data_IF_260813607267
#
_entry.id   IF_260813607267
#
_cell.length_a   1.000
_cell.length_b   1.000
_cell.length_c   1.000
_cell.angle_alpha   90.00
_cell.angle_beta   90.00
_cell.angle_gamma   90.00
#
_symmetry.space_group_name_H-M   'P 1'
#
loop_
_entity.id
_entity.type
_entity.pdbx_description
1 polymer ?
#
# COMPACT_ATOMS: atom_id res chain seq x y z
N UNK A 1 -2.48 -2.49 10.70
CA UNK A 1 -1.35 -2.00 11.61
C UNK A 1 -0.21 -1.43 10.92
N UNK A 2 0.51 -2.38 10.15
CA UNK A 2 1.80 -1.32 9.63
C UNK A 2 1.36 0.23 8.71
N UNK A 3 0.61 0.54 7.88
CA UNK A 3 0.11 1.51 7.15
C UNK A 3 -0.54 2.44 8.27
N UNK A 4 -0.39 2.21 9.22
CA UNK A 4 -1.70 2.83 10.46
C UNK A 4 -0.77 3.52 11.52
N UNK A 5 0.12 3.00 11.83
CA UNK A 5 1.25 3.03 12.86
C UNK A 5 2.75 2.55 12.54
N UNK A 6 3.08 1.99 11.77
CA UNK A 6 4.77 1.22 11.52
C UNK A 6 5.50 2.06 11.76
N UNK A 7 5.09 3.28 11.49
CA UNK A 7 6.54 4.60 11.71
C UNK A 7 6.50 4.76 13.16
N UNK A 8 5.40 4.72 13.87
CA UNK A 8 6.23 4.58 15.11
C UNK A 8 6.84 3.58 16.00
N UNK A 9 5.73 2.26 15.46
CA UNK A 9 6.23 1.08 16.22
C UNK A 9 7.99 0.75 15.76
N UNK A 10 8.04 0.95 14.46
CA UNK A 10 9.69 0.61 14.12
C UNK A 10 10.42 2.01 14.48
N UNK A 11 10.13 3.25 15.12
CA UNK A 11 10.73 4.19 15.95
C UNK A 11 10.90 3.78 17.37
N UNK A 12 9.82 2.79 17.85
CA UNK A 12 10.05 2.29 19.24
C UNK A 12 10.79 0.91 19.25
N UNK A 13 10.73 0.29 18.09
CA UNK A 13 11.80 -0.74 18.21
C UNK A 13 13.04 -0.53 17.76
N UNK A 14 13.53 0.75 17.43
CA UNK A 14 15.30 1.68 17.38
C UNK A 14 15.30 1.91 18.85
N UNK A 15 14.34 2.39 19.83
CA UNK A 15 14.50 2.92 20.84
C UNK A 15 14.95 1.65 22.24
N UNK A 16 14.40 0.96 21.75
CA UNK A 16 14.64 -0.73 22.49
C UNK A 16 15.47 -1.37 21.75
N UNK A 17 16.20 -1.01 20.82
CA UNK A 17 17.00 -1.64 20.25
C UNK A 17 16.92 -3.07 19.62
N UNK A 18 15.63 -3.39 19.37
CA UNK A 18 15.05 -4.29 18.98
C UNK A 18 14.25 -4.34 17.14
N UNK A 19 14.42 -5.19 16.24
CA UNK A 19 14.32 -5.20 14.98
C UNK A 19 12.65 -4.89 15.09
N UNK A 20 12.10 -3.94 14.20
CA UNK A 20 10.81 -4.40 13.76
C UNK A 20 10.88 -4.54 12.04
N UNK A 21 9.77 -5.63 11.30
CA UNK A 21 10.32 -5.52 9.76
C UNK A 21 8.68 -6.36 9.88
N UNK A 22 8.08 -6.09 8.53
CA UNK A 22 7.29 -6.37 7.80
C UNK A 22 7.43 -7.54 7.48
N UNK A 23 6.58 -9.33 7.57
CA UNK A 23 7.21 -11.01 6.90
C UNK A 23 6.92 -10.79 6.02
N UNK A 24 8.22 -11.56 5.14
CA UNK A 24 8.47 -12.02 3.76
C UNK A 24 7.27 -12.49 3.52
N UNK A 25 6.70 -12.48 1.65
CA UNK A 25 5.78 -13.90 1.35
C UNK A 25 4.39 -12.99 1.24
N UNK A 26 3.94 -11.80 1.65
CA UNK A 26 2.89 -10.91 0.97
C UNK A 26 3.90 -9.99 0.18
N UNK A 27 2.92 -9.61 -0.87
CA UNK A 27 3.23 -8.38 -2.01
C UNK A 27 3.98 -7.66 -1.46
N UNK A 28 3.87 -6.57 -0.55
CA UNK A 28 4.84 -5.62 -0.25
C UNK A 28 6.39 -6.02 0.48
N UNK A 29 6.69 -6.79 0.85
CA UNK A 29 7.74 -7.37 1.02
C UNK A 29 8.42 -8.40 0.02
N UNK A 30 7.51 -8.79 -0.38
CA UNK A 30 8.07 -9.73 -2.16
C UNK A 30 8.41 -8.78 -3.08
N UNK A 31 7.65 -7.48 -3.08
CA UNK A 31 8.56 -6.45 -3.98
C UNK A 31 9.16 -5.40 -3.79
N UNK A 32 9.25 -5.33 -2.46
CA UNK A 32 10.62 -4.81 -1.88
C UNK A 32 11.96 -5.49 -1.96
N UNK A 33 11.85 -6.88 -2.29
CA UNK A 33 13.02 -7.85 -2.97
C UNK A 33 13.43 -7.30 -4.46
N UNK A 34 12.90 -6.96 -5.34
CA UNK A 34 12.62 -6.13 -6.68
C UNK A 34 13.02 -4.81 -6.34
N UNK A 35 12.67 -4.10 -5.66
CA UNK A 35 13.31 -3.14 -5.69
C UNK A 35 14.49 -2.50 -4.91
N UNK A 36 14.83 -3.32 -3.66
CA UNK A 36 16.36 -3.94 -3.68
C UNK A 36 16.96 -4.02 -4.76
N UNK A 37 16.78 -4.79 -5.43
CA UNK A 37 17.60 -5.38 -7.16
C UNK A 37 18.05 -4.26 -7.63
N UNK A 38 16.60 -3.97 -8.04
CA UNK A 38 16.68 -2.46 -9.38
C UNK A 38 17.45 -1.28 -8.88
N UNK A 39 17.33 -0.93 -7.49
CA UNK A 39 18.21 0.41 -6.99
C UNK A 39 19.44 0.30 -6.28
N UNK A 40 19.71 -1.05 -5.86
CA UNK A 40 21.56 -0.98 -6.30
C UNK A 40 22.15 -1.46 -7.74
N UNK A 41 21.23 -1.67 -8.41
CA UNK A 41 21.59 -1.79 -9.78
C UNK A 41 21.86 -0.33 -10.22
N UNK A 42 21.34 0.77 -9.87
CA UNK A 42 21.37 2.09 -10.35
C UNK A 42 20.26 2.52 -11.75
N UNK A 43 19.40 1.11 -11.35
CA UNK A 43 18.35 1.36 -11.92
C UNK A 43 17.11 2.38 -11.83
N UNK A 44 16.68 3.10 -12.51
CA UNK A 44 15.40 4.40 -12.25
C UNK A 44 13.90 3.44 -12.38
N UNK A 45 13.30 3.36 -10.97
CA UNK A 45 12.57 2.89 -10.76
C UNK A 45 11.35 4.16 -11.39
N UNK A 46 10.15 3.21 -12.09
CA UNK A 46 9.24 3.91 -12.78
C UNK A 46 8.03 3.81 -11.79
N UNK A 47 7.42 2.51 -11.63
CA UNK A 47 6.11 2.11 -11.44
C UNK A 47 6.71 0.75 -10.62
N UNK A 48 6.09 0.34 -8.92
CA UNK A 48 6.28 -0.80 -8.69
C UNK A 48 4.86 -1.20 -8.08
N UNK A 49 4.48 -2.45 -7.83
CA UNK A 49 3.56 -2.80 -7.43
C UNK A 49 2.77 -4.44 -7.63
N UNK A 50 1.91 -4.70 -7.93
CA UNK A 50 1.00 -5.84 -8.28
C UNK A 50 0.14 -6.08 -9.19
N UNK A 51 -0.37 -7.30 -9.68
CA UNK A 51 -1.13 -7.73 -10.33
C UNK A 51 -2.42 -7.84 -9.35
N UNK A 52 -3.65 -8.37 -9.93
CA UNK A 52 -5.24 -8.58 -9.04
C UNK A 52 -5.46 -9.64 -10.38
N UNK A 53 -5.75 -11.15 -9.72
CA UNK A 53 -6.13 -12.24 -10.44
C UNK A 53 -7.75 -11.79 -10.29
N UNK A 54 -8.53 -11.50 -8.94
CA UNK A 54 -9.73 -10.97 -9.06
C UNK A 54 -10.52 -10.11 -10.25
N UNK A 55 -11.42 -9.97 -10.42
CA UNK A 55 -12.32 -8.64 -10.83
C UNK A 55 -12.50 -8.21 -9.72
N UNK A 56 -11.92 -6.42 -9.96
CA UNK A 56 -12.38 -5.46 -9.36
C UNK A 56 -14.31 -5.17 -8.80
N UNK A 57 -14.29 -5.13 -8.01
CA UNK A 57 -15.93 -5.03 -7.62
C UNK A 57 -16.17 -4.09 -5.91
N UNK A 58 -15.68 -2.87 -6.67
CA UNK A 58 -15.68 -2.05 -5.65
C UNK A 58 -16.83 -1.66 -4.59
N UNK A 59 -18.14 -2.60 -5.20
CA UNK A 59 -19.67 -3.11 -4.02
C UNK A 59 -19.59 -4.19 -3.56
N UNK A 60 -18.71 -4.70 -3.52
CA UNK A 60 -18.89 -6.17 -3.00
C UNK A 60 -18.77 -6.43 -2.04
N UNK A 61 -20.16 -7.32 -1.44
CA UNK A 61 -20.52 -7.30 -0.07
C UNK A 61 -20.53 -8.67 0.36
N UNK A 62 -20.18 -9.05 1.69
CA UNK A 62 -19.58 -10.46 1.92
C UNK A 62 -20.94 -11.24 1.72
N UNK A 63 -22.41 -11.05 1.82
CA UNK A 63 -23.54 -11.82 1.44
C UNK A 63 -23.60 -12.49 -0.62
N UNK A 64 -22.55 -11.47 -1.23
CA UNK A 64 -22.36 -11.95 -2.66
C UNK A 64 -21.30 -12.81 -2.53
N UNK A 65 -20.82 -13.58 -1.62
CA UNK A 65 -19.13 -13.70 -1.78
C UNK A 65 -19.38 -15.21 -0.18
N UNK A 66 -20.40 -15.54 0.38
CA UNK A 66 -20.57 -16.40 1.04
C UNK A 66 -20.22 -17.64 0.67
N UNK A 67 -21.00 -17.84 -0.59
CA UNK A 67 -20.55 -19.31 -1.13
C UNK A 67 -19.25 -19.92 -1.92
N UNK A 68 -18.43 -19.14 -2.28
CA UNK A 68 -17.21 -18.89 -2.68
C UNK A 68 -15.94 -18.89 -1.59
N UNK A 69 -16.38 -18.33 -0.49
CA UNK A 69 -15.64 -18.31 0.79
C UNK A 69 -16.03 -19.36 1.69
N UNK A 70 -17.22 -20.14 1.67
CA UNK A 70 -17.30 -21.37 2.21
C UNK A 70 -16.21 -22.36 1.31
N UNK A 71 -16.11 -22.58 -0.09
CA UNK A 71 -15.66 -23.37 -0.95
C UNK A 71 -14.58 -23.54 -0.37
N UNK A 72 -14.17 -22.25 -0.20
CA UNK A 72 -12.79 -21.52 -0.30
C UNK A 72 -11.75 -22.21 1.19
N UNK A 73 -12.90 -22.69 2.55
CA UNK A 73 -12.61 -22.51 3.49
C UNK A 73 -12.02 -21.34 4.31
N UNK A 74 -12.63 -20.08 3.59
CA UNK A 74 -12.28 -18.65 4.08
C UNK A 74 -13.24 -17.67 4.82
N UNK A 75 -12.67 -17.08 5.72
CA UNK A 75 -13.65 -15.94 5.94
C UNK A 75 -14.05 -15.03 4.76
N UNK A 76 -15.32 -14.77 4.61
CA UNK A 76 -16.05 -13.90 3.35
C UNK A 76 -15.29 -12.65 3.46
N UNK A 77 -15.15 -11.98 4.31
CA UNK A 77 -14.62 -10.48 4.53
C UNK A 77 -13.37 -10.46 3.96
N UNK A 78 -12.66 -11.43 4.45
CA UNK A 78 -11.41 -11.51 3.79
C UNK A 78 -10.91 -11.61 1.75
N UNK A 79 -12.54 -12.49 1.37
CA UNK A 79 -12.53 -12.55 0.26
C UNK A 79 -12.86 -11.07 -0.44
N UNK A 80 -13.51 -10.76 0.02
CA UNK A 80 -14.43 -8.90 -0.25
C UNK A 80 -13.57 -8.10 -0.30
N UNK A 81 -12.52 -7.97 0.84
CA UNK A 81 -11.19 -7.01 0.93
C UNK A 81 -10.26 -7.42 -0.58
N UNK A 82 -9.84 -8.47 -0.69
CA UNK A 82 -9.29 -9.08 -2.22
C UNK A 82 -10.30 -7.97 -3.32
N UNK A 83 -11.47 -8.20 -3.32
CA UNK A 83 -12.78 -8.07 -4.60
C UNK A 83 -12.72 -6.54 -4.72
N UNK A 84 -13.20 -5.79 -3.66
CA UNK A 84 -13.08 -4.03 -3.36
C UNK A 84 -12.27 -3.38 -3.81
N UNK A 85 -10.84 -4.35 -3.75
CA UNK A 85 -9.99 -3.72 -3.97
C UNK A 85 -9.00 -2.65 -2.59
N UNK A 86 -9.45 -3.27 -1.10
CA UNK A 86 -9.27 -2.66 -0.14
C UNK A 86 -7.55 -3.25 0.15
N UNK A 87 -7.47 -4.75 0.27
CA UNK A 87 -6.26 -4.71 0.64
C UNK A 87 -5.18 -4.34 -0.66
N UNK A 88 -5.61 -4.63 -1.69
CA UNK A 88 -4.80 -3.72 -2.61
C UNK A 88 -3.90 -2.24 -2.45
N UNK A 89 -5.02 -1.06 -1.79
CA UNK A 89 -4.90 -0.13 -1.38
C UNK A 89 -3.80 -0.41 0.06
N UNK A 90 -4.13 -0.90 0.64
CA UNK A 90 -3.22 -0.78 1.93
C UNK A 90 -1.36 -1.76 1.48
N UNK A 91 -1.85 -2.77 0.71
CA UNK A 91 -0.55 -3.33 0.38
C UNK A 91 0.45 -2.28 -0.44
N UNK A 92 -0.13 -1.63 -1.60
CA UNK A 92 0.20 -0.79 -2.47
C UNK A 92 1.12 0.50 -1.19
N UNK A 93 0.23 1.04 -0.37
CA UNK A 93 0.97 2.28 0.51
C UNK A 93 1.55 1.77 1.32
N UNK A 94 2.16 0.39 1.91
CA UNK A 94 3.15 -0.37 2.67
C UNK A 94 4.47 0.05 1.63
N UNK A 95 4.33 -0.20 0.43
CA UNK A 95 5.06 -0.63 -0.80
C UNK A 95 5.64 1.12 -0.66
N UNK A 96 4.64 1.98 -0.98
CA UNK A 96 5.07 3.56 -1.27
C UNK A 96 5.55 4.04 0.17
N UNK A 97 5.08 3.90 1.39
CA UNK A 97 5.63 4.37 2.57
C UNK A 97 7.40 3.69 2.77
N UNK A 98 8.10 2.64 2.54
CA UNK A 98 8.88 2.31 2.46
C UNK A 98 9.67 2.52 1.61
N UNK A 99 9.13 3.48 0.65
CA UNK A 99 9.82 3.98 -0.81
C UNK A 99 10.19 4.99 -0.92
N UNK A 100 9.51 6.22 -0.48
CA UNK A 100 9.18 7.23 -0.73
C UNK A 100 8.17 6.90 -2.49
N UNK A 101 7.50 5.68 -3.09
CA UNK A 101 7.24 5.79 -3.57
C UNK A 101 5.95 6.40 -3.84
N UNK A 102 5.25 7.24 -4.68
CA UNK A 102 3.66 7.68 -4.51
C UNK A 102 2.54 6.84 -5.20
N UNK A 103 1.51 7.04 -4.73
CA UNK A 103 0.32 6.66 -5.68
C UNK A 103 0.21 8.34 -6.78
N UNK A 104 0.07 8.04 -8.32
CA UNK A 104 -0.39 9.14 -8.77
C UNK A 104 -1.11 9.81 -8.85
N UNK A 105 -2.63 9.25 -8.47
CA UNK A 105 -3.53 9.86 -7.86
C UNK A 105 -4.23 8.90 -6.82
N UNK A 106 -5.16 9.20 -6.35
CA UNK A 106 -5.73 8.56 -5.44
C UNK A 106 -6.54 7.65 -5.97
N UNK A 107 -6.32 6.55 -5.28
CA UNK A 107 -7.02 5.45 -5.34
C UNK A 107 -5.82 4.37 -6.47
N UNK A 108 -4.89 5.07 -7.23
CA UNK A 108 -4.26 4.68 -8.57
C UNK A 108 -5.29 4.63 -10.11
N UNK A 109 -4.32 3.93 -10.20
CA UNK A 109 -5.04 3.85 -11.60
C UNK A 109 -5.75 2.71 -11.93
N UNK A 110 -4.71 1.74 -11.92
CA UNK A 110 -5.42 -0.32 -11.89
C UNK A 110 -5.53 0.05 -12.99
N UNK A 111 -4.85 0.36 -14.04
CA UNK A 111 -5.20 -0.07 -15.65
C UNK A 111 -5.58 -1.82 -15.63
N UNK A 112 -5.68 -2.05 -17.48
CA UNK A 112 -6.42 -3.27 -17.47
C UNK A 112 -4.97 -3.63 -18.41
N UNK A 113 -4.13 -4.28 -18.03
CA UNK A 113 -2.93 -4.49 -18.39
C UNK A 113 -2.26 -5.75 -18.00
N UNK A 114 -1.77 -6.91 -19.10
CA UNK A 114 -1.13 -8.36 -18.90
C UNK A 114 0.02 -7.72 -18.45
N UNK A 115 1.19 -8.98 -18.51
CA UNK A 115 2.50 -8.82 -17.72
C UNK A 115 3.06 -8.50 -19.00
N UNK A 116 2.87 -8.73 -19.89
CA UNK A 116 4.14 -8.34 -21.52
C UNK A 116 3.37 -7.07 -22.15
N UNK A 117 2.77 -6.54 -21.47
CA UNK A 117 2.21 -4.74 -21.88
C UNK A 117 2.37 -3.72 -20.51
N UNK A 118 2.32 -4.53 -19.49
CA UNK A 118 2.78 -3.18 -18.12
C UNK A 118 3.88 -2.46 -18.46
N UNK A 119 4.96 -3.03 -18.73
CA UNK A 119 6.32 -1.76 -19.21
C UNK A 119 6.23 -0.85 -20.36
N UNK A 120 4.53 -0.84 -21.06
CA UNK A 120 4.68 0.34 -22.01
C UNK A 120 3.60 0.72 -21.27
N UNK A 121 2.34 0.50 -20.29
CA UNK A 121 1.01 1.50 -19.81
C UNK A 121 2.15 2.01 -18.54
N UNK A 122 2.51 1.35 -17.54
CA UNK A 122 2.76 1.79 -16.58
C UNK A 122 4.17 2.55 -16.39
N UNK A 123 4.26 3.80 -17.59
CA UNK A 123 5.31 4.36 -17.77
C UNK A 123 4.59 6.11 -18.27
N UNK A 124 5.34 7.22 -17.65
CA UNK A 124 5.10 8.35 -18.54
C UNK A 124 4.09 8.58 -19.61
N UNK A 125 3.21 9.69 -19.63
CA UNK A 125 2.59 9.73 -20.46
C UNK A 125 3.08 10.23 -21.44
N UNK A 126 3.97 11.33 -21.59
CA UNK A 126 5.02 11.88 -22.08
C UNK A 126 5.95 10.23 -23.13
N UNK A 127 5.92 9.49 -23.09
CA UNK A 127 6.32 8.45 -23.60
C UNK A 127 4.91 6.92 -24.35
N UNK A 128 4.20 7.74 -24.74
CA UNK A 128 2.54 6.89 -24.45
C UNK A 128 2.36 6.33 -23.42
N UNK A 129 2.45 5.99 -22.12
CA UNK A 129 2.26 5.38 -21.24
C UNK A 129 0.86 6.31 -20.23
N UNK A 130 0.69 5.98 -19.00
CA UNK A 130 -0.71 6.60 -18.45
C UNK A 130 -0.06 7.52 -17.40
N UNK A 131 1.35 7.11 -16.96
CA UNK A 131 1.16 8.36 -15.30
C UNK A 131 1.49 9.16 -15.77
N UNK A 132 1.31 10.47 -15.03
CA UNK A 132 2.11 11.96 -14.93
C UNK A 132 3.34 12.03 -14.32
N UNK A 133 3.72 10.87 -13.61
CA UNK A 133 5.37 11.09 -13.43
C UNK A 133 5.73 9.71 -13.13
N UNK A 134 7.35 9.52 -12.90
CA UNK A 134 7.78 8.17 -12.51
C UNK A 134 7.61 8.22 -11.22
N UNK A 135 8.04 6.92 -10.38
CA UNK A 135 8.42 7.29 -8.58
C UNK A 135 7.04 6.89 -8.13
N UNK A 136 6.48 5.36 -8.97
CA UNK A 136 4.74 5.79 -8.20
C UNK A 136 4.81 4.13 -8.15
N UNK A 137 3.39 3.55 -6.62
CA UNK A 137 3.37 2.69 -6.78
C UNK A 137 1.84 2.39 -7.86
N UNK A 138 1.38 1.57 -8.19
CA UNK A 138 0.24 0.79 -9.01
C UNK A 138 -0.14 -0.56 -9.05
N UNK A 139 -1.44 -0.83 -9.29
CA UNK A 139 -1.17 -2.31 -9.75
C UNK A 139 -2.25 -2.35 -11.22
N UNK A 140 -2.03 -3.46 -11.39
CA UNK A 140 -3.19 -3.69 -13.40
C UNK A 140 -3.48 -4.75 -12.52
N UNK A 141 -4.93 -4.39 -13.58
CA UNK A 141 -6.12 -6.09 -14.00
C UNK A 141 -5.82 -6.80 -15.21
N UNK A 142 -5.28 -8.49 -15.08
CA UNK A 142 -4.63 -8.39 -16.09
C UNK A 142 -4.05 -9.89 -16.14
N UNK A 143 -3.79 -10.83 -17.08
CA UNK A 143 -3.15 -12.26 -16.68
C UNK A 143 -1.77 -11.81 -16.51
N UNK A 144 -0.76 -13.05 -15.71
CA UNK A 144 0.39 -13.45 -15.73
C UNK A 144 0.82 -12.09 -14.88
N UNK A 145 0.63 -11.27 -14.19
CA UNK A 145 1.02 -10.34 -12.78
C UNK A 145 1.14 -11.32 -11.26
N UNK A 146 -0.26 -11.34 -11.36
CA UNK A 146 -0.56 -12.42 -9.52
C UNK A 146 -0.67 -14.16 -10.12
N UNK A 147 -0.18 -15.15 -9.35
CA UNK A 147 0.49 -14.16 -8.04
C UNK A 147 1.42 -13.87 -8.73
N UNK A 148 1.86 -13.07 -7.18
CA UNK A 148 3.37 -12.05 -7.51
C UNK A 148 3.30 -10.95 -7.44
N UNK A 149 4.39 -10.04 -7.96
CA UNK A 149 5.04 -8.76 -8.28
C UNK A 149 5.59 -7.75 -9.36
N UNK A 150 5.80 -6.79 -9.26
CA UNK A 150 6.62 -6.09 -10.55
C UNK A 150 7.23 -4.91 -9.65
N UNK A 151 8.44 -4.74 -10.94
CA UNK A 151 8.98 -3.68 -11.11
C UNK A 151 9.00 -3.28 -12.31
N UNK A 152 8.66 -1.68 -12.67
CA UNK A 152 8.68 -0.99 -14.20
C UNK A 152 10.54 -0.44 -13.58
N UNK A 153 11.28 -0.82 -14.91
CA UNK A 153 12.75 0.17 -14.56
C UNK A 153 13.03 1.21 -15.85
N UNK A 154 13.54 2.15 -15.78
CA UNK A 154 14.37 2.93 -16.70
C UNK A 154 15.43 2.70 -16.84
N UNK A 155 16.23 2.37 -18.22
CA UNK A 155 17.23 1.82 -18.38
C UNK A 155 18.06 3.33 -18.93
N UNK A 156 18.97 3.92 -17.90
CA UNK A 156 19.62 5.43 -18.45
C UNK A 156 20.92 5.77 -19.23
N UNK A 157 21.16 4.24 -19.70
CA UNK A 157 22.49 4.21 -20.22
C UNK A 157 22.13 3.64 -21.75
N UNK A 158 22.70 3.90 -22.69
CA UNK A 158 22.44 3.67 -24.03
C UNK A 158 22.70 1.92 -24.24
N UNK A 159 24.30 1.63 -23.15
CA UNK A 159 24.77 0.56 -23.73
C UNK A 159 23.86 -0.79 -22.53
N UNK A 160 23.34 0.32 -21.42
CA UNK A 160 22.37 -0.87 -20.73
C UNK A 160 21.30 -1.14 -21.49
N UNK A 161 20.54 -0.49 -22.25
CA UNK A 161 19.16 -0.31 -22.83
C UNK A 161 19.81 -1.48 -23.70
N UNK A 162 20.98 -1.61 -24.77
CA UNK A 162 21.41 -2.48 -25.74
C UNK A 162 21.51 -3.50 -25.22
N UNK A 163 22.20 -4.01 -23.89
CA UNK A 163 22.33 -5.04 -23.05
C UNK A 163 20.92 -5.84 -22.58
N UNK A 164 20.12 -5.07 -22.28
CA UNK A 164 18.69 -5.61 -22.01
C UNK A 164 17.87 -5.97 -22.73
N UNK A 165 18.21 -5.16 -24.15
CA UNK A 165 17.25 -5.42 -25.39
C UNK A 165 17.72 -7.43 -26.15
N UNK A 166 19.60 -7.20 -25.79
CA UNK A 166 20.12 -8.31 -26.77
C UNK A 166 19.50 -9.74 -25.14
N UNK A 167 19.83 -9.27 -24.30
CA UNK A 167 19.06 -10.28 -23.26
C UNK A 167 17.73 -10.71 -23.24
N UNK A 168 16.62 -10.38 -24.14
CA UNK A 168 15.37 -10.21 -24.17
C UNK A 168 14.46 -10.10 -23.14
N UNK A 169 14.91 -9.25 -22.43
CA UNK A 169 14.51 -8.89 -20.99
C UNK A 169 13.01 -8.16 -21.47
N UNK A 170 13.00 -7.17 -22.44
CA UNK A 170 12.07 -6.33 -23.26
C UNK A 170 12.66 -5.87 -24.31
N UNK A 171 12.12 -4.29 -24.44
CA UNK A 171 12.50 -3.43 -25.26
C UNK A 171 12.49 -2.05 -24.63
N UNK A 172 13.80 -1.68 -25.04
CA UNK A 172 13.88 0.04 -23.65
C UNK A 172 13.18 1.23 -24.53
N UNK A 173 13.20 1.89 -23.36
CA UNK A 173 13.99 2.54 -22.41
C UNK A 173 13.29 1.48 -21.01
N UNK A 174 12.32 1.19 -21.42
CA UNK A 174 11.77 0.79 -20.10
C UNK A 174 11.60 -1.34 -19.95
N UNK A 175 11.87 -1.46 -18.71
CA UNK A 175 11.49 -3.11 -18.81
C UNK A 175 10.63 -3.51 -17.60
N UNK A 176 9.96 -4.21 -17.63
CA UNK A 176 9.25 -5.07 -16.58
C UNK A 176 10.48 -6.61 -15.90
N UNK A 177 10.18 -5.90 -14.39
CA UNK A 177 11.11 -7.31 -13.61
C UNK A 177 9.86 -7.73 -12.97
N UNK A 178 9.87 -9.19 -12.52
CA UNK A 178 8.84 -10.05 -12.40
C UNK A 178 8.83 -11.25 -11.49
N UNK A 179 8.69 -11.04 -9.80
CA UNK A 179 8.65 -11.74 -9.21
C UNK A 179 7.72 -13.26 -9.04
N UNK A 180 7.02 -14.24 -10.44
CA UNK A 180 5.85 -14.55 -10.75
C UNK A 180 5.27 -15.71 -9.33
N UNK A 181 5.61 -15.06 -8.05
CA UNK A 181 5.32 -15.88 -6.60
C UNK A 181 5.52 -15.11 -5.56
N UNK A 182 4.35 -15.35 -4.31
CA UNK A 182 4.71 -14.94 -3.25
C UNK A 182 3.92 -16.13 -2.45
N UNK A 183 4.70 -16.71 -1.17
CA UNK A 183 4.01 -17.71 -0.36
C UNK A 183 3.56 -17.40 0.80
N UNK A 184 2.97 -16.23 1.01
CA UNK A 184 2.34 -15.98 2.17
C UNK A 184 2.86 -15.87 3.64
N UNK A 185 2.47 -16.65 4.16
CA UNK A 185 2.78 -17.15 6.01
C UNK A 185 4.19 -18.18 5.73
N UNK A 186 4.44 -18.71 5.01
CA UNK A 186 5.13 -19.60 4.62
C UNK A 186 6.45 -19.68 4.43
N UNK A 187 6.55 -18.18 3.76
CA UNK A 187 8.03 -17.19 4.07
C UNK A 187 8.13 -16.26 4.76
N UNK A 188 7.24 -16.22 5.87
CA UNK A 188 7.55 -15.27 7.07
C UNK A 188 8.64 -16.07 7.99
N UNK A 189 8.95 -16.90 8.78
CA UNK A 189 9.90 -17.95 8.93
C UNK A 189 11.64 -17.21 8.39
N UNK A 190 11.73 -17.14 7.15
CA UNK A 190 12.72 -16.74 6.52
C UNK A 190 12.86 -15.06 6.79
N UNK A 191 12.36 -14.41 7.19
CA UNK A 191 12.46 -12.99 7.85
C UNK A 191 13.05 -13.14 9.42
N UNK A 192 12.17 -14.26 10.27
CA UNK A 192 12.53 -14.39 11.39
C UNK A 192 14.28 -14.92 11.36
N UNK A 193 14.83 -15.78 10.43
CA UNK A 193 15.73 -15.97 10.28
C UNK A 193 16.94 -14.97 10.01
N UNK A 194 16.31 -14.04 9.02
CA UNK A 194 17.24 -13.23 8.85
C UNK A 194 17.81 -11.91 9.68
N UNK A 195 16.39 -12.03 10.60
CA UNK A 195 16.38 -11.10 11.92
C UNK A 195 17.43 -11.72 12.63
N UNK A 196 17.37 -12.84 13.23
CA UNK A 196 18.14 -13.44 14.38
C UNK A 196 19.57 -13.99 13.84
N UNK A 197 19.88 -14.36 12.44
CA UNK A 197 21.07 -14.55 11.87
C UNK A 197 22.12 -12.92 11.52
N UNK A 198 20.86 -12.02 10.92
CA UNK A 198 21.57 -11.18 10.59
C UNK A 198 21.60 -10.11 10.83
N UNK A 199 20.65 -9.56 11.73
CA UNK A 199 20.38 -7.98 12.01
C UNK A 199 19.35 -7.87 11.11
N UNK A 200 18.66 -8.12 10.21
CA UNK A 200 18.12 -7.31 8.82
C UNK A 200 16.79 -7.75 8.71
N UNK A 201 15.78 -6.58 8.58
CA UNK A 201 14.46 -7.09 8.54
C UNK A 201 14.46 -6.70 6.73
N UNK A 202 12.98 -7.57 6.67
CA UNK A 202 12.70 -7.26 4.87
C UNK A 202 11.98 -5.99 4.81
N UNK A 203 11.49 -5.38 5.17
CA UNK A 203 10.42 -4.58 5.13
C UNK A 203 10.43 -3.51 6.24
N UNK A 204 10.77 -2.25 5.92
CA UNK A 204 10.46 -1.47 7.29
C UNK A 204 10.30 0.08 6.50
N UNK A 205 9.23 1.07 7.03
CA UNK A 205 8.26 1.81 6.88
C UNK A 205 9.49 2.98 6.96
N UNK A 206 9.70 4.59 6.13
CA UNK A 206 10.06 4.99 5.91
C UNK A 206 9.71 5.92 7.35
N UNK A 207 10.98 6.75 8.14
CA UNK A 207 10.62 7.76 9.13
C UNK A 207 9.36 8.66 8.98
N UNK A 208 9.19 8.86 7.39
CA UNK A 208 7.84 9.89 7.44
C UNK A 208 7.12 9.22 6.52
N UNK A 209 5.86 8.84 6.65
CA UNK A 209 5.06 8.57 5.18
C UNK A 209 4.63 9.54 4.06
N UNK A 210 5.07 8.38 3.05
CA UNK A 210 4.37 9.47 1.77
C UNK A 210 3.13 9.59 1.29
N UNK A 211 2.56 8.04 1.75
CA UNK A 211 0.80 7.90 1.52
C UNK A 211 0.48 7.38 2.44
N UNK A 212 -1.19 7.47 2.75
CA UNK A 212 -2.35 7.58 3.86
C UNK A 212 -3.15 6.31 3.03
N UNK A 213 -3.64 5.23 3.97
CA UNK A 213 -4.79 4.73 3.31
C UNK A 213 -6.00 5.33 3.98
N UNK A 214 -6.77 5.87 3.27
CA UNK A 214 -8.07 6.49 3.54
C UNK A 214 -9.08 5.39 2.79
N UNK A 215 -10.50 5.32 3.17
CA UNK A 215 -11.74 5.51 3.03
C UNK A 215 -12.44 6.10 2.36
N UNK A 216 -13.31 5.14 1.26
CA UNK A 216 -14.61 5.43 0.68
C UNK A 216 -16.05 5.08 0.97
N UNK A 217 -16.72 5.52 1.13
CA UNK A 217 -18.30 5.35 1.29
C UNK A 217 -18.57 3.89 0.16
N UNK A 218 -18.96 2.32 0.68
CA UNK A 218 -19.50 1.74 -0.14
C UNK A 218 -20.78 2.09 -0.82
N UNK A 219 -21.79 2.74 0.41
CA UNK A 219 -23.37 2.48 0.40
C UNK A 219 -23.43 4.09 1.07
N UNK A 220 -25.06 4.55 0.88
CA UNK A 220 -25.09 5.65 1.76
C UNK A 220 -25.19 5.57 3.20
N UNK A 221 -24.75 6.28 3.91
CA UNK A 221 -24.74 6.18 5.67
C UNK A 221 -25.52 7.29 5.97
N UNK A 222 -26.22 6.74 7.32
CA UNK A 222 -27.11 8.07 8.04
C UNK A 222 -25.79 8.50 9.04
N UNK A 223 -26.08 9.28 9.81
CA UNK A 223 -25.78 9.89 11.02
C UNK A 223 -25.96 8.92 12.07
N UNK A 224 -25.00 8.88 12.87
CA UNK A 224 -25.93 7.84 14.20
C UNK A 224 -25.28 6.22 14.08
N UNK A 225 -24.93 6.05 12.56
CA UNK A 225 -24.62 4.90 12.17
C UNK A 225 -22.79 3.98 12.49
N UNK A 226 -22.43 3.19 13.25
CA UNK A 226 -21.52 2.44 12.96
C UNK A 226 -20.64 1.78 11.99
N UNK A 227 -19.46 2.39 12.44
CA UNK A 227 -18.82 1.77 11.09
C UNK A 227 -18.41 0.54 11.28
N UNK A 228 -18.71 -0.60 10.68
CA UNK A 228 -18.30 -1.73 10.66
C UNK A 228 -16.28 -2.08 9.88
N UNK A 229 -16.37 -3.21 9.81
CA UNK A 229 -15.00 -3.34 9.07
C UNK A 229 -14.74 -3.42 7.41
N UNK A 230 -13.02 -3.20 7.65
CA UNK A 230 -12.98 -3.57 5.95
C UNK A 230 -13.12 -5.25 5.46
N UNK A 231 -13.97 -4.85 4.49
CA UNK A 231 -14.11 -6.17 4.06
C UNK A 231 -15.54 -6.04 3.98
N UNK A 232 -16.38 -5.27 4.47
CA UNK A 232 -17.86 -5.79 5.01
C UNK A 232 -18.75 -4.79 4.41
N UNK A 233 -19.79 -3.83 4.73
CA UNK A 233 -20.63 -3.01 3.71
C UNK A 233 -20.58 -1.80 4.17
N UNK A 234 -19.95 -0.85 4.90
CA UNK A 234 -20.06 0.25 5.03
C UNK A 234 -18.76 1.26 4.14
N UNK A 235 -17.80 1.02 4.39
CA UNK A 235 -16.33 1.63 3.44
C UNK A 235 -15.43 0.32 2.24
N UNK A 236 -14.75 0.68 1.94
CA UNK A 236 -13.57 0.77 1.23
C UNK A 236 -12.29 1.45 1.87
N UNK A 237 -10.86 0.33 1.34
CA UNK A 237 -9.76 1.61 1.37
C UNK A 237 -9.86 2.35 -0.07
N UNK A 238 -9.24 3.37 0.14
CA UNK A 238 -8.20 4.21 -0.85
C UNK A 238 -7.30 5.41 -0.44
N UNK A 239 -6.22 4.39 -1.27
CA UNK A 239 -4.74 4.80 -0.83
C UNK A 239 -4.92 6.54 -1.31
N UNK A 240 -4.17 7.25 -0.47
CA UNK A 240 -3.77 8.93 -0.85
C UNK A 240 -2.28 9.23 -0.52
N UNK A 241 -2.17 10.25 -1.26
CA UNK A 241 -0.26 11.12 -1.06
C UNK A 241 -1.00 11.42 0.45
N UNK A 242 0.30 11.60 1.85
CA UNK A 242 -0.32 12.20 2.83
C UNK A 242 -0.44 13.64 2.99
N UNK A 243 -0.22 14.43 1.88
CA UNK A 243 -0.40 15.57 1.69
C UNK A 243 -2.06 15.96 1.05
N UNK A 244 -2.80 14.99 0.41
CA UNK A 244 -4.16 15.36 -0.45
C UNK A 244 -4.83 14.55 1.32
N UNK A 245 -4.27 13.47 1.55
CA UNK A 245 -5.20 12.92 2.90
C UNK A 245 -5.31 13.99 3.96
N UNK A 246 -4.79 14.89 4.34
CA UNK A 246 -4.32 15.77 5.23
C UNK A 246 -5.30 16.90 4.91
N UNK A 247 -5.22 17.41 3.29
CA UNK A 247 -5.55 18.80 3.31
C UNK A 247 -7.51 18.14 3.39
N UNK A 248 -7.89 17.14 2.65
CA UNK A 248 -9.43 16.50 2.95
C UNK A 248 -9.27 16.27 4.00
N UNK A 249 -8.21 16.49 5.13
CA UNK A 249 -8.80 15.92 6.72
C UNK A 249 -9.20 14.30 6.44
N UNK A 250 -8.98 13.26 5.81
CA UNK A 250 -9.33 12.29 5.93
C UNK A 250 -8.99 11.22 7.38
N UNK A 251 -9.67 10.62 7.34
CA UNK A 251 -9.70 9.47 8.79
C UNK A 251 -8.65 8.02 7.95
N UNK A 252 -7.83 7.92 8.49
CA UNK A 252 -7.06 6.27 8.26
C UNK A 252 -8.22 5.61 8.33
N UNK A 253 -8.13 4.36 6.91
CA UNK A 253 -8.98 3.40 7.24
C UNK A 253 -8.95 2.14 8.42
N UNK A 254 -7.74 2.15 8.87
CA UNK A 254 -7.80 1.70 10.12
C UNK A 254 -8.04 1.80 11.83
N UNK A 255 -8.63 3.04 11.38
CA UNK A 255 -9.27 4.00 12.52
C UNK A 255 -10.79 3.86 12.43
N UNK A 256 -11.42 3.19 11.53
CA UNK A 256 -13.03 3.45 11.15
C UNK A 256 -13.49 2.23 11.90
N UNK A 257 -13.13 1.09 11.98
CA UNK A 257 -13.88 0.09 12.76
C UNK A 257 -14.25 0.14 14.12
N UNK A 258 -15.95 0.31 14.60
CA UNK A 258 -16.40 0.04 15.35
C UNK A 258 -16.74 2.10 15.78
N UNK A 259 -16.04 2.77 14.70
CA UNK A 259 -16.53 4.27 14.83
C UNK A 259 -17.81 4.32 14.63
N UNK A 260 -18.15 5.69 14.23
CA UNK A 260 -19.53 6.56 14.24
C UNK A 260 -19.70 7.73 12.70
N UNK A 261 -20.07 7.61 12.35
CA UNK A 261 -20.61 8.46 10.93
C UNK A 261 -21.79 9.59 12.00
N UNK A 262 -21.04 11.08 11.67
CA UNK A 262 -21.55 11.78 12.40
C UNK A 262 -21.80 12.85 11.38
N UNK A 263 -22.21 12.83 10.34
CA UNK A 263 -23.26 13.25 8.99
C UNK A 263 -23.74 12.11 8.28
N UNK A 264 -24.65 12.53 7.46
CA UNK A 264 -24.79 11.74 6.40
C UNK A 264 -23.89 11.50 5.03
N UNK A 265 -23.16 10.54 4.68
CA UNK A 265 -22.55 10.18 3.82
C UNK A 265 -22.67 9.66 2.35
N UNK A 266 -22.66 10.19 1.23
CA UNK A 266 -23.29 9.29 -0.08
C UNK A 266 -22.04 8.27 -0.27
N UNK A 267 -22.26 7.75 -1.16
CA UNK A 267 -21.65 6.56 -1.75
C UNK A 267 -20.92 7.15 -2.47
N UNK A 268 -19.60 6.50 -2.03
CA UNK A 268 -18.39 7.09 -3.06
C UNK A 268 -17.99 8.10 -2.29
N UNK A 269 -18.37 8.88 -1.47
CA UNK A 269 -18.09 9.82 -0.56
C UNK A 269 -16.58 9.24 0.43
N UNK A 270 -15.54 10.39 0.51
CA UNK A 270 -14.34 9.92 1.34
C UNK A 270 -14.65 10.08 2.58
N UNK A 271 -14.41 9.57 3.42
CA UNK A 271 -14.58 9.49 5.49
C UNK A 271 -13.72 10.63 5.56
N UNK A 272 -13.84 11.83 6.38
CA UNK A 272 -13.14 12.37 6.86
C UNK A 272 -13.67 12.96 8.22
N UNK A 273 -12.76 13.88 9.20
CA UNK A 273 -13.15 14.39 10.05
C UNK A 273 -14.15 14.65 10.27
N UNK A 274 -14.71 15.20 9.51
CA UNK A 274 -16.22 16.23 9.39
C UNK A 274 -17.03 15.24 9.18
N UNK A 275 -17.11 13.83 8.40
CA UNK A 275 -18.62 13.07 8.46
C UNK A 275 -18.61 11.81 9.34
N UNK A 276 -17.01 11.83 9.95
CA UNK A 276 -16.76 10.39 10.25
C UNK A 276 -15.68 10.72 12.21
N UNK A 277 -16.07 9.91 13.04
CA UNK A 277 -15.45 9.98 14.23
C UNK A 277 -15.44 8.36 14.57
N UNK A 278 -13.54 7.99 14.48
CA UNK A 278 -13.03 6.76 15.01
C UNK A 278 -13.34 6.23 16.56
N UNK A 279 -13.26 5.02 17.03
CA UNK A 279 -13.26 4.98 18.36
C UNK A 279 -12.18 5.31 18.83
N UNK A 280 -12.12 5.77 20.12
CA UNK A 280 -11.28 6.69 20.61
C UNK A 280 -10.67 6.07 21.68
N UNK A 281 -11.66 4.94 21.82
CA UNK A 281 -10.59 4.14 23.16
C UNK A 281 -10.16 2.76 22.37
N UNK A 282 -9.90 3.31 21.11
CA UNK A 282 -8.50 1.98 20.90
C UNK A 282 -7.00 2.10 20.70
N UNK A 283 -6.58 0.88 21.43
CA UNK A 283 -5.56 0.69 21.66
C UNK A 283 -4.49 1.93 20.19
N UNK A 284 -5.12 1.31 19.29
CA UNK A 284 -4.78 1.76 17.64
C UNK A 284 -4.78 3.45 17.75
N UNK A 285 -5.99 3.92 18.27
CA UNK A 285 -6.12 5.09 18.09
C UNK A 285 -5.19 5.86 18.73
N UNK A 286 -4.95 5.46 20.09
CA UNK A 286 -3.82 5.90 20.91
C UNK A 286 -2.32 5.97 20.55
N UNK A 287 -2.10 4.93 19.86
CA UNK A 287 -0.82 4.88 18.86
C UNK A 287 -0.52 5.60 17.90
N UNK A 288 -1.68 5.70 16.90
CA UNK A 288 -1.94 6.36 15.71
C UNK A 288 -1.68 8.13 16.30
N UNK A 289 -2.27 8.52 17.44
CA UNK A 289 -2.07 9.65 18.20
C UNK A 289 -0.68 9.79 18.39
N UNK A 290 0.17 9.36 18.98
CA UNK A 290 1.87 9.09 19.38
C UNK A 290 2.30 9.04 18.07
N UNK A 291 1.65 8.90 17.06
CA UNK A 291 2.50 8.79 15.44
C UNK A 291 2.65 10.04 15.18
N UNK A 292 1.26 10.85 15.17
CA UNK A 292 0.69 11.88 14.60
C UNK A 292 1.54 13.28 15.52
N UNK A 293 1.78 12.82 17.06
CA UNK A 293 2.36 13.76 17.44
C UNK A 293 3.69 13.86 17.07
N UNK A 294 4.56 12.71 17.19
CA UNK A 294 5.99 12.84 16.78
C UNK A 294 6.43 12.65 15.29
N UNK A 295 4.99 13.33 14.41
CA UNK A 295 5.61 13.82 13.15
C UNK A 295 5.36 14.84 12.60
N UNK A 296 4.04 15.72 13.34
CA UNK A 296 3.58 16.85 13.27
C UNK A 296 3.77 17.41 14.09
N UNK A 297 3.63 17.14 15.89
CA UNK A 297 3.58 18.10 16.69
C UNK A 297 4.60 18.91 16.82
N UNK A 298 4.23 20.17 17.47
CA UNK A 298 5.13 21.30 17.56
C UNK A 298 6.35 20.69 18.22
N UNK A 299 7.33 20.67 17.81
CA UNK A 299 8.89 20.72 18.31
C UNK A 299 9.00 21.58 19.58
N UNK A 300 8.68 21.71 20.68
CA UNK A 300 9.11 22.82 21.77
C UNK A 300 10.53 22.63 21.70
N UNK A 301 10.77 23.97 21.05
CA UNK A 301 12.49 24.02 21.64
C UNK A 301 12.61 24.28 22.74
N UNK A 302 13.17 22.99 22.71
CA UNK A 302 14.70 22.98 24.19
C UNK A 302 15.14 23.90 24.56
N UNK A 303 15.08 24.75 25.52
CA UNK A 303 15.99 25.98 25.75
C UNK A 303 17.48 24.92 26.14
N UNK A 304 18.22 25.90 25.08
CA UNK A 304 19.79 26.10 25.09
C UNK A 304 19.96 26.04 26.45
N UNK A 305 20.40 24.50 26.84
CA UNK A 305 21.52 24.43 28.28
C UNK A 305 22.88 25.35 27.71
N UNK A 306 22.56 26.56 28.52
CA UNK A 306 23.36 27.15 28.68
C UNK A 306 24.41 26.47 30.40
N UNK A 307 25.43 25.79 29.58
CA UNK A 307 26.53 25.48 30.82
C UNK A 307 27.92 25.28 30.03
#
# INVERSE_FOLDING_TARGET
ADVTIGCYLKQQADRLGVVYSVGAGDEPSSCMELIEFASALGLSIVAAGKGKNNPLNHDAVPDDYREEAERRNMNPRMLVEFVDGSKTMVEMCAIANATGLVPDVPGMHGPRADRDQLAKVLIPKADGGLLSRKGVVDYTIGKGVAPGVFVIVEAMHPRVVERMDDLHVGKGPYYGLFRPYHLTSLEVPLTAARIMLYGKPDMVPLPRPVAEVCAVAKRDLAAGDTFDAIGETCYRSWTMTVGDARASRAVPVGLLEGGKVLKPVKKGELLTEDNAAPDRTTRLYALRRLQDDMLYGAKIASPALSG
#
